data_IF_083692489897
#
_entry.id   IF_083692489897
#
_cell.length_a   1.000
_cell.length_b   1.000
_cell.length_c   1.000
_cell.angle_alpha   90.00
_cell.angle_beta   90.00
_cell.angle_gamma   90.00
#
_symmetry.space_group_name_H-M   'P 1'
#
loop_
_entity.id
_entity.type
_entity.pdbx_description
1 polymer ?
#
# COMPACT_ATOMS: atom_id res chain seq x y z
N UNK A 1 3.07 9.03 2.23
CA UNK A 1 4.69 8.44 0.72
C UNK A 1 3.28 7.50 -0.65
N UNK A 2 2.25 8.43 -0.94
CA UNK A 2 1.66 7.87 -2.00
C UNK A 2 1.00 8.76 -3.08
N UNK A 3 1.31 9.99 -2.69
CA UNK A 3 0.96 11.07 -3.97
C UNK A 3 2.10 11.07 -5.09
N UNK A 4 1.76 10.80 -6.39
CA UNK A 4 2.08 10.78 -7.36
C UNK A 4 2.93 9.61 -7.75
N UNK A 5 2.68 8.33 -6.89
CA UNK A 5 3.20 7.30 -7.38
C UNK A 5 2.26 5.93 -7.96
N UNK A 6 2.73 4.97 -8.44
CA UNK A 6 2.04 4.20 -9.35
C UNK A 6 0.83 3.45 -8.24
N UNK A 7 -0.57 3.25 -8.68
CA UNK A 7 -1.07 2.23 -8.33
C UNK A 7 -0.97 0.47 -8.56
N UNK A 8 -0.72 0.30 -6.89
CA UNK A 8 -0.35 -0.71 -6.62
C UNK A 8 -1.24 -2.22 -6.67
N UNK A 9 -2.35 -2.05 -6.28
CA UNK A 9 -3.70 -2.66 -6.44
C UNK A 9 -3.72 -3.16 -7.48
N UNK A 10 -3.81 -2.47 -8.71
CA UNK A 10 -4.23 -3.12 -10.05
C UNK A 10 -5.38 -3.82 -10.11
N UNK A 11 -6.59 -3.76 -9.61
CA UNK A 11 -7.42 -4.28 -9.79
C UNK A 11 -8.06 -4.18 -11.07
N UNK A 12 -8.41 -5.44 -12.02
CA UNK A 12 -8.56 -5.41 -13.52
C UNK A 12 -9.76 -4.59 -13.35
N UNK A 13 -9.86 -4.14 -14.41
CA UNK A 13 -11.56 -3.39 -14.71
C UNK A 13 -11.70 -2.02 -14.11
N UNK A 14 -10.60 -2.02 -13.06
CA UNK A 14 -11.03 -0.73 -11.98
C UNK A 14 -10.18 0.11 -11.96
N UNK A 15 -8.69 -0.46 -12.15
CA UNK A 15 -7.86 0.24 -11.95
C UNK A 15 -7.67 1.48 -13.24
N UNK A 16 -7.43 2.51 -13.15
CA UNK A 16 -7.25 3.70 -14.06
C UNK A 16 -5.84 4.50 -14.45
N UNK A 17 -4.72 3.61 -13.27
CA UNK A 17 -3.02 4.11 -13.50
C UNK A 17 -3.12 5.40 -13.31
N UNK A 18 -4.20 6.01 -13.10
CA UNK A 18 -3.26 7.89 -12.36
C UNK A 18 -2.82 7.85 -11.24
N UNK A 19 -1.67 7.90 -11.56
CA UNK A 19 -0.78 8.10 -10.42
C UNK A 19 -1.14 9.88 -9.67
N UNK A 20 -1.66 10.72 -10.25
CA UNK A 20 -1.87 12.01 -9.67
C UNK A 20 -3.30 11.54 -8.52
N UNK A 21 -3.78 10.61 -8.37
CA UNK A 21 -4.84 10.41 -7.87
C UNK A 21 -4.54 9.38 -6.51
N UNK A 22 -3.35 8.95 -6.52
CA UNK A 22 -2.52 7.71 -5.60
C UNK A 22 -2.72 8.53 -4.27
N UNK A 23 -3.43 7.44 -3.29
CA UNK A 23 -3.16 7.53 -2.34
C UNK A 23 -2.91 6.15 -1.18
N UNK A 24 -2.44 6.26 -0.35
CA UNK A 24 -2.19 5.08 0.82
C UNK A 24 -3.97 4.09 1.56
N UNK A 25 -4.42 3.51 0.41
CA UNK A 25 -5.24 2.28 0.94
C UNK A 25 -4.95 1.70 2.26
N UNK A 26 -5.41 1.52 3.43
CA UNK A 26 -4.96 0.83 4.36
C UNK A 26 -6.14 -0.30 4.31
N UNK A 27 -5.60 -1.64 4.57
CA UNK A 27 -6.34 -2.69 4.40
C UNK A 27 -7.79 -2.49 5.46
N UNK A 28 -8.62 -3.44 5.01
CA UNK A 28 -10.20 -3.37 5.58
C UNK A 28 -10.09 -4.59 6.57
N UNK A 29 -9.09 -5.07 6.99
CA UNK A 29 -8.84 -7.05 7.76
C UNK A 29 -8.31 -6.32 9.06
N UNK A 30 -9.52 -6.98 10.15
CA UNK A 30 -9.47 -7.16 11.81
C UNK A 30 -7.62 -7.39 12.30
N UNK A 31 -7.08 -8.45 11.19
CA UNK A 31 -6.62 -8.75 11.76
C UNK A 31 -4.87 -7.50 11.33
N UNK A 32 -5.35 -6.61 10.81
CA UNK A 32 -4.42 -5.88 10.70
C UNK A 32 -4.01 -4.65 11.43
N UNK A 33 -5.33 -4.31 12.41
CA UNK A 33 -5.67 -3.42 13.61
C UNK A 33 -6.77 -3.08 12.81
N UNK A 34 -7.45 -3.12 12.06
CA UNK A 34 -9.05 -2.31 11.65
C UNK A 34 -9.81 -2.42 12.53
N UNK A 35 -10.94 -1.10 12.92
CA UNK A 35 -11.70 -1.88 14.14
C UNK A 35 -12.82 -0.17 14.11
N UNK A 36 -14.11 -0.62 13.53
CA UNK A 36 -14.77 0.85 13.88
C UNK A 36 -14.30 1.76 13.04
N UNK A 37 -13.76 3.41 13.42
CA UNK A 37 -13.37 4.39 12.75
C UNK A 37 -12.18 4.37 12.66
N UNK A 38 -11.34 3.27 13.37
CA UNK A 38 -9.82 2.91 13.28
C UNK A 38 -9.63 2.33 11.51
N UNK A 39 -8.41 3.44 11.09
CA UNK A 39 -7.73 2.31 10.46
C UNK A 39 -6.66 1.38 10.68
N UNK A 40 -6.56 0.47 9.54
CA UNK A 40 -5.67 -0.15 10.29
C UNK A 40 -4.08 0.09 10.48
N UNK A 41 -3.20 -0.62 11.12
CA UNK A 41 -2.06 0.15 10.85
C UNK A 41 -1.19 0.43 9.56
N UNK A 42 -0.55 1.61 9.71
CA UNK A 42 0.49 2.46 8.56
C UNK A 42 1.58 1.18 7.60
N UNK A 43 1.53 0.08 8.19
CA UNK A 43 2.31 -1.17 7.66
C UNK A 43 1.32 -1.23 7.11
N UNK A 44 -0.01 -1.70 7.08
CA UNK A 44 -0.98 -2.49 6.61
C UNK A 44 -1.42 -1.44 5.53
N UNK A 45 -0.68 -0.77 4.52
CA UNK A 45 -1.22 -0.02 3.39
C UNK A 45 -0.88 -0.39 1.87
N UNK A 46 -1.41 0.00 1.15
CA UNK A 46 -0.75 -0.14 -0.43
C UNK A 46 -1.02 1.35 -1.18
N UNK A 47 -0.47 1.58 -2.09
CA UNK A 47 -0.65 2.53 -3.37
C UNK A 47 -1.67 2.54 -3.87
N UNK A 48 -3.00 3.32 -3.80
CA UNK A 48 -3.92 3.22 -5.20
C UNK A 48 -4.24 4.38 -5.54
N UNK A 49 -4.99 4.37 -7.05
CA UNK A 49 -5.70 5.50 -7.37
C UNK A 49 -7.08 5.50 -6.78
N UNK A 50 -8.17 6.08 -6.86
CA UNK A 50 -9.09 6.99 -6.54
C UNK A 50 -10.16 5.57 -6.75
N UNK A 51 -10.26 4.96 -7.85
CA UNK A 51 -11.13 4.42 -8.00
C UNK A 51 -10.51 2.84 -7.93
N UNK A 52 -9.57 2.54 -7.67
CA UNK A 52 -9.05 1.10 -6.84
C UNK A 52 -9.47 1.53 -5.66
N UNK A 53 -9.31 2.60 -4.70
CA UNK A 53 -9.48 2.63 -3.05
C UNK A 53 -11.09 3.11 -2.87
N UNK A 54 -11.62 3.24 -4.00
CA UNK A 54 -13.33 3.33 -3.64
C UNK A 54 -13.52 1.80 -4.01
N UNK A 55 -13.42 1.26 -5.05
CA UNK A 55 -13.59 -0.46 -4.94
C UNK A 55 -13.58 -1.28 -3.66
N UNK A 56 -12.54 -1.17 -3.12
CA UNK A 56 -11.53 -1.99 -2.14
C UNK A 56 -12.18 -1.52 -0.81
N UNK A 57 -12.97 -0.41 -0.52
CA UNK A 57 -13.58 -0.23 0.29
C UNK A 57 -15.19 -0.12 0.81
N UNK A 58 -15.59 0.31 -1.13
CA UNK A 58 -16.98 0.49 -0.76
C UNK A 58 -17.64 -0.39 -1.84
N UNK A 59 -17.09 -1.14 -2.67
CA UNK A 59 -17.51 -1.57 -4.43
C UNK A 59 -17.99 -2.67 -3.80
N UNK A 60 -18.55 -3.46 -4.28
CA UNK A 60 -19.84 -4.42 -4.07
C UNK A 60 -18.83 -6.17 -4.68
N UNK A 61 -17.39 -6.02 -4.55
CA UNK A 61 -17.34 -7.38 -4.99
C UNK A 61 -16.87 -7.62 -3.39
N UNK A 62 -17.21 -9.28 -3.49
CA UNK A 62 -16.97 -10.02 -2.38
C UNK A 62 -15.76 -10.03 -1.10
N UNK A 63 -15.37 -9.62 -0.18
CA UNK A 63 -14.90 -9.54 0.48
C UNK A 63 -13.66 -10.50 0.89
N UNK A 64 -13.26 -12.05 0.23
CA UNK A 64 -12.64 -12.46 -0.05
C UNK A 64 -11.52 -11.87 -1.52
N UNK A 65 -12.55 -11.44 -2.62
CA UNK A 65 -11.76 -11.39 -3.95
C UNK A 65 -10.79 -9.77 -3.07
N UNK A 66 -11.76 -8.95 -2.99
CA UNK A 66 -11.29 -7.38 -1.93
C UNK A 66 -9.76 -8.00 -0.88
N UNK A 67 -9.53 -9.11 -0.24
CA UNK A 67 -8.74 -9.42 0.01
C UNK A 67 -7.24 -9.90 -0.50
N UNK A 68 -7.72 -10.64 -1.18
CA UNK A 68 -6.79 -10.99 -2.13
C UNK A 68 -6.24 -10.16 -2.99
N UNK A 69 -6.86 -8.73 -3.54
CA UNK A 69 -6.37 -7.78 -4.34
C UNK A 69 -5.45 -7.09 -3.39
N UNK A 70 -6.05 -6.79 -2.12
CA UNK A 70 -5.21 -5.87 -1.08
C UNK A 70 -3.87 -6.83 -0.69
N UNK A 71 -4.11 -7.63 -0.41
CA UNK A 71 -2.76 -8.62 0.19
C UNK A 71 -1.46 -9.11 -1.11
N UNK A 72 -2.09 -8.90 -2.25
CA UNK A 72 -1.43 -8.83 -4.21
C UNK A 72 -0.72 -7.56 -3.85
N UNK A 73 -1.55 -6.21 -3.97
CA UNK A 73 -1.09 -4.94 -3.96
C UNK A 73 -0.01 -4.53 -2.45
N UNK A 74 -0.35 -4.94 -1.66
CA UNK A 74 0.39 -5.11 -0.02
C UNK A 74 1.17 -5.62 -0.52
N UNK A 75 1.93 -6.90 -1.09
CA UNK A 75 3.21 -7.46 -1.79
C UNK A 75 3.89 -6.69 -2.12
N UNK A 76 3.49 -5.89 -3.33
CA UNK A 76 4.28 -4.76 -4.15
C UNK A 76 4.69 -3.35 -3.65
N UNK A 77 4.19 -3.19 -2.50
CA UNK A 77 4.31 -1.99 -1.76
C UNK A 77 5.24 -2.41 -0.72
N UNK A 78 5.50 -3.74 -0.13
CA UNK A 78 6.63 -3.90 0.46
C UNK A 78 8.11 -3.79 -0.31
N UNK A 79 7.99 -4.74 -1.83
CA UNK A 79 9.10 -4.26 -2.78
C UNK A 79 9.02 -3.07 -3.11
N UNK A 80 8.28 -1.69 -3.17
CA UNK A 80 8.30 -0.94 -3.39
C UNK A 80 8.77 0.11 -2.08
N UNK A 81 8.64 -0.31 -1.00
CA UNK A 81 9.43 0.25 0.26
C UNK A 81 10.52 0.09 0.72
N UNK A 82 11.22 -0.98 -0.21
CA UNK A 82 12.22 -1.78 0.12
C UNK A 82 13.37 -0.86 -0.67
N UNK A 83 12.79 -1.04 -1.78
CA UNK A 83 13.24 0.15 -2.61
C UNK A 83 13.93 1.67 -2.63
N UNK A 84 12.57 2.38 -1.89
CA UNK A 84 12.67 3.76 -1.43
C UNK A 84 13.56 3.81 0.08
N UNK A 85 13.79 2.58 0.81
CA UNK A 85 14.52 2.60 1.93
C UNK A 85 15.89 2.77 1.56
N UNK A 86 16.31 2.31 0.29
CA UNK A 86 17.94 2.37 0.01
C UNK A 86 18.36 3.73 -0.99
N UNK A 87 17.27 3.76 -2.17
CA UNK A 87 17.60 4.54 -3.01
C UNK A 87 17.33 6.24 -2.51
N UNK A 88 18.97 6.73 -2.68
CA UNK A 88 19.49 7.82 -2.10
C UNK A 88 18.96 8.88 -2.65
N UNK A 89 17.85 8.96 -3.81
CA UNK A 89 17.34 9.81 -4.91
C UNK A 89 16.23 10.64 -4.14
N UNK A 90 15.52 9.65 -3.30
CA UNK A 90 13.98 9.69 -2.41
C UNK A 90 14.38 10.77 -0.92
N UNK A 91 13.23 11.48 -0.74
CA UNK A 91 13.88 12.66 0.66
C UNK A 91 13.52 11.62 1.65
N UNK A 92 14.88 11.95 2.65
CA UNK A 92 15.20 10.88 3.96
C UNK A 92 13.67 10.74 4.67
N UNK A 93 12.93 11.62 5.13
CA UNK A 93 11.58 11.30 5.62
C UNK A 93 10.45 10.36 4.85
N UNK A 94 11.17 10.20 3.70
CA UNK A 94 10.16 8.81 2.89
C UNK A 94 11.35 7.64 3.00
N UNK A 95 12.54 7.62 2.74
CA UNK A 95 13.60 6.12 3.18
C UNK A 95 13.09 6.16 4.55
N UNK A 96 13.19 7.10 5.69
CA UNK A 96 12.72 6.61 7.17
C UNK A 96 11.63 6.24 7.68
N UNK A 97 10.40 6.53 6.69
CA UNK A 97 9.01 5.61 7.06
C UNK A 97 8.86 4.45 6.41
N UNK A 98 9.85 4.40 5.10
CA UNK A 98 9.77 2.81 4.52
C UNK A 98 10.32 2.01 5.05
N UNK A 99 11.60 2.17 5.69
CA UNK A 99 12.08 1.84 6.67
C UNK A 99 11.48 1.31 7.96
N UNK A 100 10.46 1.96 8.42
CA UNK A 100 10.11 1.91 9.99
C UNK A 100 9.06 0.87 9.58
N UNK A 101 7.94 1.02 8.34
CA UNK A 101 7.02 -0.18 7.66
C UNK A 101 7.60 -0.97 7.64
N UNK A 102 8.41 -1.53 7.17
CA UNK A 102 9.59 -2.68 7.10
C UNK A 102 9.95 -3.06 7.86
N UNK A 103 10.30 -2.74 8.86
CA UNK A 103 10.87 -3.29 10.38
C UNK A 103 9.39 -4.00 11.36
N UNK A 104 8.45 -3.21 11.17
CA UNK A 104 7.09 -3.29 11.69
C UNK A 104 6.34 -4.52 11.00
N UNK A 105 7.02 -4.99 9.75
CA UNK A 105 6.38 -6.26 9.43
C UNK A 105 7.59 -7.50 9.16
N UNK A 106 8.92 -7.26 10.18
CA UNK A 106 9.72 -7.85 9.96
C UNK A 106 10.45 -7.97 8.62
N UNK A 107 10.17 -6.97 7.54
CA UNK A 107 10.42 -7.38 6.47
C UNK A 107 11.86 -6.50 6.75
N UNK A 108 13.48 -7.39 5.83
CA UNK A 108 14.66 -6.54 5.62
C UNK A 108 14.67 -5.88 4.20
N UNK A 109 15.38 -4.60 4.25
CA UNK A 109 15.59 -3.62 3.21
C UNK A 109 16.39 -4.30 2.35
N UNK A 110 16.46 -4.10 0.97
CA UNK A 110 17.04 -4.50 0.17
C UNK A 110 18.82 -4.00 0.32
N UNK A 111 19.11 -4.86 0.39
CA UNK A 111 20.69 -4.34 0.61
C UNK A 111 21.56 -3.73 -0.44
N UNK A 112 22.64 -2.63 -0.20
CA UNK A 112 22.73 -1.49 -1.62
C UNK A 112 23.97 -2.63 -2.11
N UNK A 113 23.66 -3.44 -3.31
CA UNK A 113 25.01 -3.02 -3.84
C UNK A 113 26.18 -2.52 -4.20
#
# INVERSE_FOLDING_TARGET
>A
MARDRPCLLLVPAVCTHRTDTTVACHSNLGEHGKAGARKADDCYSTWGCAACHAWLDQGPAPARQKRFAFMSGHARQVLAWRQIATDPTEPERFRRAAGRALAHLNATPLEAA
#
